data_IF_974828968801
#
_entry.id   IF_974828968801
#
_cell.length_a   1.000
_cell.length_b   1.000
_cell.length_c   1.000
_cell.angle_alpha   90.00
_cell.angle_beta   90.00
_cell.angle_gamma   90.00
#
_symmetry.space_group_name_H-M   'P 1'
#
loop_
_entity.id
_entity.type
_entity.pdbx_description
1 polymer ?
#
# COMPACT_ATOMS: atom_id res chain seq x y z
N UNK A 1 9.97 -12.66 -52.10
CA UNK A 1 9.16 -13.80 -51.63
C UNK A 1 10.12 -15.33 -50.75
N UNK A 2 9.47 -14.76 -49.54
CA UNK A 2 10.18 -15.90 -48.61
C UNK A 2 11.90 -16.09 -48.54
N UNK A 3 11.85 -15.65 -47.52
CA UNK A 3 13.40 -16.14 -46.94
C UNK A 3 13.00 -16.44 -45.19
N UNK A 4 13.52 -17.68 -45.21
CA UNK A 4 12.95 -18.49 -44.24
C UNK A 4 14.84 -18.48 -43.45
N UNK A 5 14.55 -17.84 -42.28
CA UNK A 5 16.04 -17.89 -41.48
C UNK A 5 15.34 -18.38 -40.16
N UNK A 6 15.32 -19.25 -39.55
CA UNK A 6 15.28 -20.31 -37.93
C UNK A 6 16.42 -19.72 -37.57
N UNK A 7 16.28 -18.78 -36.71
CA UNK A 7 17.47 -18.19 -35.61
C UNK A 7 17.27 -19.12 -34.35
N UNK A 8 18.38 -19.93 -34.31
CA UNK A 8 19.15 -20.97 -33.27
C UNK A 8 18.87 -20.33 -32.30
N UNK A 9 18.38 -20.54 -30.98
CA UNK A 9 18.84 -20.05 -29.57
C UNK A 9 19.69 -21.19 -28.70
N UNK A 10 21.02 -21.42 -28.37
CA UNK A 10 21.86 -22.28 -28.32
C UNK A 10 21.88 -22.86 -26.67
N UNK A 11 20.97 -23.90 -26.01
CA UNK A 11 20.73 -24.22 -24.90
C UNK A 11 22.58 -24.33 -24.53
N UNK A 12 23.21 -24.06 -23.10
CA UNK A 12 23.94 -24.36 -22.46
C UNK A 12 24.16 -25.52 -21.70
N UNK A 13 24.11 -27.00 -22.22
CA UNK A 13 23.91 -27.98 -21.13
C UNK A 13 25.15 -27.66 -20.06
N UNK A 14 24.45 -27.38 -18.75
CA UNK A 14 25.33 -28.27 -17.56
C UNK A 14 24.86 -29.21 -16.88
N UNK A 15 25.44 -30.61 -17.04
CA UNK A 15 24.95 -31.88 -16.60
C UNK A 15 24.79 -32.19 -15.76
N UNK A 16 23.86 -33.38 -15.28
CA UNK A 16 23.34 -34.03 -14.07
C UNK A 16 24.60 -34.50 -13.36
N UNK A 17 23.83 -34.54 -11.93
CA UNK A 17 24.55 -35.42 -10.74
C UNK A 17 23.56 -36.23 -10.67
N UNK A 18 23.38 -37.52 -10.94
CA UNK A 18 22.53 -38.71 -10.53
C UNK A 18 23.28 -38.91 -9.12
N UNK A 19 22.29 -38.73 -7.85
CA UNK A 19 22.33 -39.87 -6.86
C UNK A 19 20.81 -40.46 -6.92
N UNK A 20 20.84 -42.01 -6.92
CA UNK A 20 20.23 -42.84 -6.74
C UNK A 20 19.21 -42.80 -5.07
N UNK A 21 17.69 -42.73 -4.87
CA UNK A 21 17.40 -42.96 -4.01
C UNK A 21 15.94 -43.06 -4.19
N UNK A 22 15.15 -44.44 -4.42
CA UNK A 22 13.78 -44.77 -4.02
C UNK A 22 12.55 -44.16 -4.13
N UNK A 23 11.59 -44.16 -5.23
CA UNK A 23 9.96 -43.52 -5.06
C UNK A 23 9.22 -43.60 -3.87
N UNK A 24 9.07 -42.74 -3.49
CA UNK A 24 7.72 -42.81 -2.22
C UNK A 24 6.86 -41.45 -2.29
N UNK A 25 6.12 -41.90 -2.72
CA UNK A 25 4.52 -41.04 -2.16
C UNK A 25 4.23 -39.43 -2.81
N UNK A 26 3.87 -39.48 -3.62
CA UNK A 26 3.13 -37.75 -4.19
C UNK A 26 1.77 -37.69 -3.02
N UNK A 27 2.09 -37.87 -1.68
CA UNK A 27 0.54 -37.78 -0.88
C UNK A 27 0.46 -36.44 -1.16
N UNK A 28 -0.71 -36.12 -1.62
CA UNK A 28 -1.39 -34.71 -2.33
C UNK A 28 -1.99 -34.48 -0.54
N UNK A 29 -0.95 -33.85 0.30
CA UNK A 29 -0.67 -33.35 1.48
C UNK A 29 -1.46 -31.28 1.20
N UNK A 30 -2.43 -31.34 1.63
CA UNK A 30 -3.16 -30.33 2.19
C UNK A 30 -2.42 -28.95 1.57
N UNK A 31 -2.58 -28.62 0.68
CA UNK A 31 -2.67 -26.79 0.48
C UNK A 31 -3.74 -26.37 1.06
N UNK A 32 -3.64 -26.62 2.55
CA UNK A 32 -4.72 -25.61 3.97
C UNK A 32 -3.91 -24.21 3.05
N UNK A 33 -4.85 -23.43 3.02
CA UNK A 33 -4.76 -21.84 2.54
C UNK A 33 -4.09 -20.87 3.34
N UNK A 34 -2.80 -21.27 3.48
CA UNK A 34 -1.72 -20.37 4.14
C UNK A 34 -2.30 -19.46 5.09
N UNK A 35 -3.17 -19.27 5.92
CA UNK A 35 -3.04 -18.38 6.64
C UNK A 35 -2.73 -17.50 6.94
N UNK A 36 -1.41 -16.77 5.80
CA UNK A 36 -0.52 -16.34 6.43
C UNK A 36 -0.95 -15.05 7.17
N UNK A 37 -0.36 -15.07 8.59
CA UNK A 37 -0.46 -13.71 9.48
C UNK A 37 0.03 -12.47 8.19
N UNK A 38 -0.83 -12.03 8.15
CA UNK A 38 -0.66 -10.68 7.31
C UNK A 38 0.49 -9.56 7.88
N UNK A 39 0.64 -9.97 9.40
CA UNK A 39 1.40 -9.12 10.43
C UNK A 39 2.82 -8.86 10.17
N UNK A 40 3.22 -9.64 9.35
CA UNK A 40 4.73 -9.71 8.58
C UNK A 40 5.31 -9.02 7.43
N UNK A 41 3.76 -8.60 6.68
CA UNK A 41 4.50 -8.87 5.17
C UNK A 41 4.35 -6.95 4.94
N UNK A 42 4.41 -6.59 5.71
CA UNK A 42 4.10 -4.58 5.37
C UNK A 42 5.15 -4.35 6.19
N UNK A 43 6.13 -3.58 6.31
CA UNK A 43 7.30 -2.97 7.23
C UNK A 43 6.32 -1.91 8.00
N UNK A 44 6.52 -1.31 8.94
CA UNK A 44 5.58 -0.02 9.64
C UNK A 44 6.23 1.26 8.95
N UNK A 45 7.52 0.62 8.32
CA UNK A 45 8.52 2.05 7.69
C UNK A 45 8.86 1.63 6.17
N UNK A 46 8.26 2.19 5.51
CA UNK A 46 8.91 1.82 3.92
C UNK A 46 10.26 1.66 3.56
N UNK A 47 11.39 0.55 3.03
CA UNK A 47 12.87 0.89 3.16
C UNK A 47 13.24 1.36 4.62
N UNK A 48 12.51 1.10 5.67
CA UNK A 48 13.45 1.63 7.05
C UNK A 48 13.44 3.10 7.38
N UNK A 49 12.71 4.05 6.22
CA UNK A 49 12.94 5.43 6.62
C UNK A 49 11.60 5.63 7.13
N UNK A 50 11.33 6.44 8.28
CA UNK A 50 10.27 7.15 9.27
C UNK A 50 9.52 8.03 8.04
N UNK A 51 9.75 8.41 7.02
CA UNK A 51 9.14 9.45 6.24
C UNK A 51 7.83 8.67 5.79
N UNK A 52 8.11 7.71 5.84
CA UNK A 52 6.80 6.50 4.95
C UNK A 52 6.47 6.03 5.90
N UNK A 53 5.04 5.82 6.10
CA UNK A 53 4.36 5.30 7.44
C UNK A 53 3.46 4.73 6.90
N UNK A 54 3.53 3.44 6.97
CA UNK A 54 2.58 2.20 6.92
C UNK A 54 1.29 2.21 7.39
N UNK A 55 -0.05 3.03 6.63
CA UNK A 55 -1.37 3.34 7.10
C UNK A 55 -2.34 1.81 7.06
N UNK A 56 -1.70 1.25 5.95
CA UNK A 56 -2.56 0.00 6.04
C UNK A 56 -1.81 -1.39 4.44
N UNK A 57 -1.78 -2.53 5.29
CA UNK A 57 -1.50 -3.71 3.77
C UNK A 57 -2.83 -4.23 3.76
N UNK A 58 -2.61 -4.42 2.56
CA UNK A 58 -4.12 -5.19 1.85
C UNK A 58 -3.93 -6.31 0.70
N UNK A 59 -3.57 -7.43 0.15
CA UNK A 59 -3.68 -7.96 -0.89
C UNK A 59 -2.69 -7.40 -1.57
N UNK A 60 -1.07 -7.76 -0.73
CA UNK A 60 -0.12 -7.51 -1.34
C UNK A 60 0.65 -6.36 -1.53
N UNK A 61 -0.24 -4.94 -1.25
CA UNK A 61 0.26 -3.79 -1.25
C UNK A 61 -0.16 -3.07 0.02
N UNK A 62 1.15 -2.45 0.56
CA UNK A 62 1.29 -1.39 1.32
C UNK A 62 1.18 -0.26 0.87
N UNK A 63 0.11 0.83 1.69
CA UNK A 63 -0.33 2.39 1.52
C UNK A 63 0.60 2.69 2.81
N UNK A 64 1.31 3.57 2.38
CA UNK A 64 2.28 4.45 3.41
C UNK A 64 2.01 5.98 3.13
N UNK A 65 2.02 6.87 3.95
CA UNK A 65 2.21 8.47 4.23
C UNK A 65 3.37 8.73 3.72
N UNK A 66 3.84 9.60 2.92
CA UNK A 66 4.93 10.44 2.77
C UNK A 66 4.95 11.51 3.90
N UNK A 67 5.45 11.58 5.16
CA UNK A 67 5.57 12.90 5.61
C UNK A 67 6.25 13.95 5.20
N UNK A 68 7.01 13.55 4.32
CA UNK A 68 8.00 14.57 3.97
C UNK A 68 6.81 15.49 2.61
N UNK A 69 5.62 15.03 2.32
CA UNK A 69 4.65 15.84 1.51
C UNK A 69 3.42 16.54 2.07
N UNK A 70 3.46 16.62 3.84
CA UNK A 70 2.61 17.17 4.80
C UNK A 70 2.43 18.34 4.66
N UNK A 71 1.42 18.81 4.33
CA UNK A 71 1.12 20.75 4.52
C UNK A 71 -0.32 20.60 5.52
N UNK A 72 -0.24 21.25 5.82
CA UNK A 72 -1.72 21.96 6.87
C UNK A 72 -1.48 23.19 5.97
N UNK A 73 -2.73 23.36 5.44
CA UNK A 73 -3.07 24.70 4.70
C UNK A 73 -4.10 25.08 5.96
N UNK A 74 -5.04 25.09 6.85
CA UNK A 74 -5.38 25.53 7.99
C UNK A 74 -5.72 24.70 9.78
N UNK A 75 -5.27 25.73 10.41
CA UNK A 75 -5.54 24.64 12.09
C UNK A 75 -7.05 25.12 12.34
N UNK A 76 -7.17 24.10 13.14
CA UNK A 76 -8.79 24.41 14.45
C UNK A 76 -8.28 25.23 15.11
N UNK A 77 -9.50 26.63 14.34
CA UNK A 77 -9.28 27.88 15.78
C UNK A 77 -11.04 28.25 15.77
N UNK A 78 -10.64 29.40 16.71
CA UNK A 78 -11.89 29.53 17.23
C UNK A 78 -13.35 30.39 16.89
N UNK A 79 -12.90 30.32 15.42
CA UNK A 79 -13.63 30.84 14.18
C UNK A 79 -13.54 29.88 12.83
N UNK A 80 -14.83 30.00 12.02
CA UNK A 80 -14.81 28.72 11.13
C UNK A 80 -13.62 28.49 10.41
N UNK A 81 -13.69 27.12 9.91
CA UNK A 81 -12.89 26.70 9.11
C UNK A 81 -12.08 25.56 9.75
N UNK A 82 -12.90 24.48 10.28
CA UNK A 82 -12.30 23.43 10.92
C UNK A 82 -11.09 22.67 10.16
N UNK A 83 -10.08 22.15 10.93
CA UNK A 83 -8.57 21.36 10.11
C UNK A 83 -8.57 21.02 8.71
N UNK A 84 -7.61 21.75 7.58
CA UNK A 84 -7.46 21.53 6.13
C UNK A 84 -6.29 21.02 6.35
N UNK A 85 -5.81 20.09 5.43
CA UNK A 85 -4.58 19.36 5.34
C UNK A 85 -4.25 18.56 4.14
N UNK A 86 -2.99 18.47 3.72
CA UNK A 86 -3.00 17.50 2.58
C UNK A 86 -1.58 16.43 2.97
N UNK A 87 -1.98 15.81 2.01
CA UNK A 87 -0.50 14.40 2.20
C UNK A 87 -0.78 13.39 1.30
N UNK A 88 0.37 13.23 0.47
CA UNK A 88 0.79 12.02 -0.17
C UNK A 88 0.77 10.42 0.23
N UNK A 89 -0.16 9.40 -0.25
CA UNK A 89 -0.26 8.45 0.21
C UNK A 89 0.70 7.92 -0.67
N UNK A 90 1.39 6.62 -0.55
CA UNK A 90 2.59 6.05 -1.84
C UNK A 90 1.80 4.38 -1.86
N UNK A 91 1.75 4.49 -2.96
CA UNK A 91 0.77 2.63 -3.36
C UNK A 91 2.15 1.88 -3.33
N UNK A 92 3.02 0.46 -2.71
CA UNK A 92 3.64 -0.43 -2.81
C UNK A 92 3.71 -1.40 -3.26
N UNK A 93 3.80 -2.37 -4.26
CA UNK A 93 3.66 -3.48 -4.09
C UNK A 93 5.13 -4.27 -3.58
N UNK A 94 4.39 -5.26 -2.97
CA UNK A 94 5.39 -5.97 -1.88
C UNK A 94 6.22 -6.78 -2.50
N UNK A 95 5.31 -7.26 -3.31
CA UNK A 95 5.95 -8.98 -3.75
C UNK A 95 7.07 -8.79 -5.12
N UNK A 96 6.73 -7.05 -5.56
CA UNK A 96 7.60 -6.89 -7.06
C UNK A 96 9.05 -5.96 -5.92
N UNK A 97 8.52 -5.37 -5.15
CA UNK A 97 9.71 -4.54 -4.59
C UNK A 97 9.52 -3.06 -5.10
N UNK A 98 8.29 -2.40 -5.66
CA UNK A 98 7.94 -1.54 -6.74
C UNK A 98 6.79 -0.40 -5.96
N UNK A 99 7.74 0.61 -6.48
CA UNK A 99 6.19 1.77 -6.14
C UNK A 99 5.34 1.88 -7.32
N UNK A 100 3.80 1.53 -6.95
CA UNK A 100 3.11 1.30 -8.04
C UNK A 100 1.97 3.12 -8.48
N UNK A 101 2.38 3.58 -7.81
CA UNK A 101 1.43 4.76 -7.50
C UNK A 101 1.73 5.60 -5.96
N UNK A 102 1.52 7.20 -6.52
CA UNK A 102 1.04 8.08 -5.36
C UNK A 102 -0.13 8.68 -5.65
N UNK A 103 -0.99 9.08 -4.52
CA UNK A 103 -2.16 9.77 -4.44
C UNK A 103 -2.13 11.00 -3.85
N UNK A 104 -2.12 12.30 -4.39
CA UNK A 104 -2.46 13.07 -3.18
C UNK A 104 -3.90 13.09 -2.44
N UNK A 105 -4.01 12.80 -1.08
CA UNK A 105 -5.15 13.32 -0.04
C UNK A 105 -5.37 14.46 0.61
N UNK A 106 -6.21 15.17 0.21
CA UNK A 106 -6.60 16.17 1.00
C UNK A 106 -8.07 15.78 1.93
N UNK A 107 -7.78 16.76 2.79
CA UNK A 107 -8.97 16.41 3.89
C UNK A 107 -9.22 17.81 4.68
N UNK A 108 -10.71 17.97 4.86
CA UNK A 108 -11.42 18.77 5.01
C UNK A 108 -12.40 18.40 6.52
N UNK A 109 -12.02 18.98 7.65
CA UNK A 109 -12.84 18.40 8.84
C UNK A 109 -14.09 20.10 9.13
N UNK A 110 -15.14 19.50 9.41
CA UNK A 110 -16.01 21.07 9.25
C UNK A 110 -16.76 20.87 10.10
N UNK A 111 -17.98 21.64 10.42
CA UNK A 111 -19.15 21.55 11.39
C UNK A 111 -20.29 20.30 10.78
N UNK A 112 -19.84 20.56 9.53
CA UNK A 112 -21.07 19.28 9.01
C UNK A 112 -20.21 17.77 9.10
N UNK A 113 -19.31 17.58 9.41
CA UNK A 113 -18.29 16.01 9.30
C UNK A 113 -17.24 16.13 8.71
N UNK A 114 -16.29 15.17 8.18
CA UNK A 114 -14.97 15.89 7.64
C UNK A 114 -15.00 15.06 5.99
N UNK A 115 -14.24 15.77 5.27
CA UNK A 115 -14.41 15.22 3.95
C UNK A 115 -13.01 14.98 3.49
N UNK A 116 -12.98 14.51 2.24
CA UNK A 116 -11.30 13.98 1.54
C UNK A 116 -11.69 13.74 0.05
N UNK A 117 -10.70 14.60 -0.49
CA UNK A 117 -10.47 14.53 -2.00
C UNK A 117 -8.98 14.00 -2.60
N UNK A 118 -9.27 13.04 -3.04
CA UNK A 118 -8.21 11.82 -3.97
C UNK A 118 -7.79 12.89 -4.99
N UNK A 119 -6.44 13.38 -5.16
CA UNK A 119 -5.49 13.85 -6.68
C UNK A 119 -7.16 14.79 -7.39
N UNK A 120 -7.83 15.65 -6.15
CA UNK A 120 -8.23 17.39 -6.79
C UNK A 120 -9.98 16.74 -7.30
N UNK A 121 -9.30 15.40 -7.04
CA UNK A 121 -11.88 15.20 -7.27
C UNK A 121 -12.60 16.17 -6.01
N UNK A 122 -13.88 16.04 -6.64
CA UNK A 122 -14.55 16.13 -6.04
C UNK A 122 -14.44 15.56 -4.02
N UNK A 123 -14.77 16.65 -2.88
CA UNK A 123 -14.96 16.12 -1.49
C UNK A 123 -16.13 14.84 -1.20
N UNK A 124 -15.53 13.89 -0.94
CA UNK A 124 -16.65 12.53 -0.14
C UNK A 124 -16.31 12.81 0.90
N UNK A 125 -17.85 12.87 1.80
CA UNK A 125 -17.33 12.78 3.01
C UNK A 125 -16.95 11.09 3.55
N UNK A 126 -16.44 11.42 4.58
CA UNK A 126 -16.25 9.71 5.57
C UNK A 126 -16.40 10.05 6.58
N UNK A 127 -16.47 9.00 7.72
CA UNK A 127 -16.83 8.61 8.77
C UNK A 127 -15.62 8.17 9.51
N UNK A 128 -15.03 8.95 10.31
CA UNK A 128 -13.88 8.77 11.02
C UNK A 128 -13.47 7.77 12.53
N UNK A 129 -14.97 7.73 12.61
CA UNK A 129 -14.90 6.16 13.91
C UNK A 129 -14.92 5.15 13.19
N UNK A 130 -15.17 5.04 11.86
CA UNK A 130 -15.21 3.51 10.85
C UNK A 130 -14.15 2.98 10.65
N UNK A 131 -14.30 1.62 11.53
CA UNK A 131 -13.24 1.10 11.60
C UNK A 131 -12.84 -0.36 10.30
N UNK A 132 -13.96 -0.58 9.58
CA UNK A 132 -13.94 -1.02 8.67
C UNK A 132 -14.31 -0.89 7.13
N UNK A 133 -13.90 -1.15 5.89
CA UNK A 133 -14.67 -0.68 4.47
C UNK A 133 -13.97 -0.16 3.79
N UNK A 134 -13.97 -0.13 2.56
CA UNK A 134 -13.15 0.55 1.55
C UNK A 134 -12.60 1.81 1.59
N UNK A 135 -13.17 2.84 2.47
CA UNK A 135 -12.66 3.64 2.78
C UNK A 135 -11.55 3.72 3.60
N UNK A 136 -11.31 2.99 4.10
CA UNK A 136 -9.84 2.88 5.32
C UNK A 136 -8.57 3.18 4.99
N UNK A 137 -8.07 3.40 4.31
CA UNK A 137 -7.17 4.03 3.69
C UNK A 137 -7.45 5.67 4.01
N UNK A 138 -8.48 5.93 3.48
CA UNK A 138 -8.83 7.48 3.87
C UNK A 138 -9.04 8.32 5.72
N UNK A 139 -9.72 7.03 6.29
CA UNK A 139 -9.45 7.04 7.59
C UNK A 139 -8.18 6.97 8.29
N UNK A 140 -7.44 6.34 8.23
CA UNK A 140 -6.38 6.22 8.88
C UNK A 140 -5.45 6.87 8.67
N UNK A 141 -5.40 7.38 7.39
CA UNK A 141 -4.19 8.60 6.69
C UNK A 141 -4.85 9.83 7.93
N UNK A 142 -6.11 10.19 7.48
CA UNK A 142 -6.59 11.12 8.39
C UNK A 142 -5.83 11.09 9.84
N UNK A 143 -6.41 9.87 10.47
CA UNK A 143 -6.18 9.93 12.50
C UNK A 143 -5.01 10.20 12.40
N UNK A 144 -4.13 9.29 11.57
CA UNK A 144 -2.56 9.66 11.60
C UNK A 144 -1.98 10.86 11.78
N UNK A 145 -2.18 11.66 10.46
CA UNK A 145 -2.53 13.06 10.31
C UNK A 145 -2.72 14.15 11.48
N UNK A 146 -4.44 13.63 12.52
CA UNK A 146 -4.90 14.72 12.98
C UNK A 146 -3.74 14.35 14.45
N UNK A 147 -3.42 12.88 14.75
CA UNK A 147 -2.54 12.68 15.96
C UNK A 147 -1.21 13.48 15.69
N UNK A 148 -0.69 13.52 14.31
CA UNK A 148 0.79 14.11 14.35
C UNK A 148 0.61 15.90 14.14
N UNK A 149 -0.78 16.44 14.17
CA UNK A 149 -0.76 17.70 14.59
C UNK A 149 -1.44 17.97 16.07
N UNK A 150 -1.51 17.31 16.74
CA UNK A 150 -1.84 17.64 18.27
C UNK A 150 -0.75 16.93 19.39
N UNK A 151 0.65 16.30 18.65
CA UNK A 151 1.50 15.87 19.09
C UNK A 151 2.57 17.06 19.61
#
# INVERSE_FOLDING_TARGET
>A
MKWNMKNTVTAILLGAALACGVPTVLSQQDMSPFSVSAAGMYEDHLWGNSNYELVRGHMGYGFYIDWSSYVLISERGIGPGQTRFAVNVIRYNVEQGTVDGSNTYEYIESRQGTYCSIDGRDFQAFDENKEFGYNQIVIETYKRCMQNLYN
#
